data_IF_984325529331
#
_entry.id   IF_984325529331
#
_cell.length_a   1.000
_cell.length_b   1.000
_cell.length_c   1.000
_cell.angle_alpha   90.00
_cell.angle_beta   90.00
_cell.angle_gamma   90.00
#
_symmetry.space_group_name_H-M   'P 1'
#
loop_
_entity.id
_entity.type
_entity.pdbx_description
1 polymer ?
#
# COMPACT_ATOMS: atom_id res chain seq x y z
N UNK A 1 -34.82 20.83 47.71
CA UNK A 1 -34.60 21.44 46.31
C UNK A 1 -33.59 21.22 45.33
N UNK A 2 -32.94 20.71 46.16
CA UNK A 2 -31.84 19.79 45.13
C UNK A 2 -32.02 19.14 43.58
N UNK A 3 -32.97 18.43 43.69
CA UNK A 3 -33.44 17.53 43.00
C UNK A 3 -34.10 17.46 42.24
N UNK A 4 -34.79 18.47 41.99
CA UNK A 4 -35.70 19.26 41.30
C UNK A 4 -34.68 19.41 39.97
N UNK A 5 -34.14 20.38 40.39
CA UNK A 5 -33.00 21.06 39.30
C UNK A 5 -32.38 20.33 38.19
N UNK A 6 -31.86 19.01 38.82
CA UNK A 6 -31.22 17.76 38.53
C UNK A 6 -32.04 17.20 37.29
N UNK A 7 -33.26 16.85 37.72
CA UNK A 7 -34.43 16.44 37.18
C UNK A 7 -34.69 17.56 35.65
N UNK A 8 -34.30 18.29 36.16
CA UNK A 8 -34.87 19.69 34.98
C UNK A 8 -33.69 19.57 34.22
N UNK A 9 -32.48 19.40 34.31
CA UNK A 9 -31.03 19.07 33.99
C UNK A 9 -31.16 17.50 33.16
N UNK A 10 -31.30 16.83 33.57
CA UNK A 10 -31.59 15.17 32.61
C UNK A 10 -32.39 15.62 31.63
N UNK A 11 -34.16 16.13 31.95
CA UNK A 11 -35.12 16.32 30.39
C UNK A 11 -34.70 17.13 29.72
N UNK A 12 -33.77 18.37 29.70
CA UNK A 12 -33.21 19.05 28.80
C UNK A 12 -31.85 18.28 28.32
N UNK A 13 -31.51 17.25 28.71
CA UNK A 13 -30.47 16.94 27.88
C UNK A 13 -31.10 15.53 27.18
N UNK A 14 -32.08 14.97 27.25
CA UNK A 14 -32.75 14.12 26.73
C UNK A 14 -33.64 14.59 25.44
N UNK A 15 -33.97 15.85 25.85
CA UNK A 15 -35.24 16.87 24.63
C UNK A 15 -33.37 17.24 23.57
N UNK A 16 -32.79 17.61 23.70
CA UNK A 16 -31.66 18.16 23.19
C UNK A 16 -30.97 16.59 22.27
N UNK A 17 -30.96 15.28 23.00
CA UNK A 17 -30.68 14.25 22.19
C UNK A 17 -31.55 14.32 21.29
N UNK A 18 -33.07 14.45 21.12
CA UNK A 18 -34.39 14.20 20.46
C UNK A 18 -33.84 14.83 19.54
N UNK A 19 -33.55 16.29 19.60
CA UNK A 19 -33.52 17.63 19.16
C UNK A 19 -32.26 16.87 17.89
N UNK A 20 -31.31 16.50 18.49
CA UNK A 20 -29.88 16.10 17.28
C UNK A 20 -30.21 14.41 16.66
N UNK A 21 -30.76 13.78 17.15
CA UNK A 21 -31.56 12.60 16.52
C UNK A 21 -32.78 12.98 15.08
N UNK A 22 -33.09 14.06 15.03
CA UNK A 22 -33.88 14.10 14.51
C UNK A 22 -33.75 15.49 13.30
N UNK A 23 -32.48 15.93 13.24
CA UNK A 23 -31.89 17.26 12.40
C UNK A 23 -31.56 16.34 11.39
N UNK A 24 -32.22 16.32 9.90
CA UNK A 24 -31.47 16.28 8.85
C UNK A 24 -30.37 16.57 8.46
N UNK A 25 -29.58 17.58 8.65
CA UNK A 25 -28.25 18.27 8.34
C UNK A 25 -27.28 17.37 8.89
N UNK A 26 -27.25 16.84 10.19
CA UNK A 26 -26.23 15.99 10.40
C UNK A 26 -25.88 14.62 9.75
N UNK A 27 -26.78 14.46 9.08
CA UNK A 27 -27.22 13.48 7.83
C UNK A 27 -26.47 13.52 6.43
N UNK A 28 -26.60 14.96 6.30
CA UNK A 28 -26.27 15.77 5.41
C UNK A 28 -24.71 15.73 4.93
N UNK A 29 -24.54 16.28 6.01
CA UNK A 29 -23.22 16.93 6.74
C UNK A 29 -22.24 15.25 6.38
N UNK A 30 -22.38 14.17 7.05
CA UNK A 30 -21.92 13.08 7.03
C UNK A 30 -21.57 12.52 6.24
N UNK A 31 -22.93 12.88 5.39
CA UNK A 31 -23.12 11.98 3.31
C UNK A 31 -21.85 13.10 2.32
N UNK A 32 -21.99 14.61 2.82
CA UNK A 32 -21.29 14.94 1.89
C UNK A 32 -20.08 15.65 2.98
N UNK A 33 -19.60 14.64 3.59
CA UNK A 33 -17.72 14.66 4.32
C UNK A 33 -17.62 13.66 3.64
N UNK A 34 -18.13 12.05 3.59
CA UNK A 34 -17.99 10.53 2.91
C UNK A 34 -17.68 10.95 0.74
N UNK A 35 -18.55 11.98 0.53
CA UNK A 35 -18.33 12.30 -0.83
C UNK A 35 -17.51 12.76 -1.42
N UNK A 36 -17.03 13.89 -0.11
CA UNK A 36 -15.37 14.94 -0.25
C UNK A 36 -14.68 14.12 0.11
N UNK A 37 -14.39 13.17 0.57
CA UNK A 37 -12.99 12.39 0.90
C UNK A 37 -13.00 11.16 0.06
N UNK A 38 -14.06 10.47 -0.85
CA UNK A 38 -13.86 9.69 -1.92
C UNK A 38 -13.94 10.24 -3.30
N UNK A 39 -13.97 11.58 -3.39
CA UNK A 39 -13.66 12.82 -4.32
C UNK A 39 -12.24 13.10 -4.17
N UNK A 40 -11.90 13.20 -3.11
CA UNK A 40 -10.26 13.63 -2.75
C UNK A 40 -9.31 12.44 -3.53
N UNK A 41 -9.96 10.98 -2.83
CA UNK A 41 -9.38 10.26 -2.89
C UNK A 41 -8.98 10.14 -4.79
N UNK A 42 -10.05 10.29 -5.40
CA UNK A 42 -10.33 9.78 -6.69
C UNK A 42 -9.33 10.80 -7.65
N UNK A 43 -9.17 11.78 -7.12
CA UNK A 43 -8.87 13.10 -8.22
C UNK A 43 -7.14 12.91 -7.78
N UNK A 44 -6.76 12.26 -6.85
CA UNK A 44 -5.43 12.03 -6.83
C UNK A 44 -4.57 11.43 -8.18
N UNK A 45 -4.38 12.54 -9.23
CA UNK A 45 -3.80 12.20 -10.18
C UNK A 45 -2.99 10.90 -9.75
N UNK A 46 -3.26 9.63 -9.97
CA UNK A 46 -2.62 7.94 -9.78
C UNK A 46 -1.09 8.39 -11.28
N UNK A 47 -0.02 8.67 -10.84
CA UNK A 47 0.65 9.08 -11.76
C UNK A 47 1.49 7.46 -11.76
N UNK A 48 2.13 7.41 -13.16
CA UNK A 48 2.55 5.90 -13.27
C UNK A 48 3.84 6.09 -12.33
N UNK A 49 4.50 7.25 -12.00
CA UNK A 49 5.61 7.41 -11.10
C UNK A 49 5.47 7.09 -9.92
N UNK A 50 4.57 7.85 -9.37
CA UNK A 50 3.80 7.13 -8.05
C UNK A 50 3.50 5.41 -8.01
N UNK A 51 2.87 5.04 -9.14
CA UNK A 51 2.55 3.73 -8.66
C UNK A 51 3.88 2.41 -9.25
N UNK A 52 4.61 3.19 -9.58
CA UNK A 52 6.44 2.46 -9.63
C UNK A 52 6.82 2.37 -8.27
N UNK A 53 6.86 3.64 -7.86
CA UNK A 53 7.03 3.82 -6.06
C UNK A 53 6.40 3.08 -4.96
N UNK A 54 5.30 3.03 -5.14
CA UNK A 54 4.19 2.19 -4.22
C UNK A 54 4.74 0.63 -4.34
N UNK A 55 5.11 0.43 -5.51
CA UNK A 55 5.51 -1.22 -5.83
C UNK A 55 6.23 -1.58 -4.74
N UNK A 56 6.08 -2.71 -4.20
CA UNK A 56 6.94 -3.20 -3.10
C UNK A 56 8.45 -3.62 -3.68
N UNK A 57 9.32 -3.40 -3.16
CA UNK A 57 10.82 -3.53 -3.52
C UNK A 57 11.05 -5.34 -3.59
N UNK A 58 9.97 -5.98 -3.30
CA UNK A 58 10.27 -7.48 -3.78
C UNK A 58 9.72 -7.77 -5.03
N UNK A 59 9.17 -6.73 -5.78
CA UNK A 59 8.97 -7.15 -7.45
C UNK A 59 9.65 -6.77 -8.08
N UNK A 60 10.53 -5.11 -7.23
CA UNK A 60 11.26 -4.74 -8.48
C UNK A 60 12.40 -5.58 -8.01
N UNK A 61 12.99 -6.16 -7.36
CA UNK A 61 13.92 -7.47 -7.18
C UNK A 61 13.89 -8.43 -8.41
N UNK A 62 12.74 -9.33 -8.32
CA UNK A 62 12.53 -10.07 -8.79
C UNK A 62 12.28 -9.68 -10.19
N UNK A 63 11.85 -8.70 -10.64
CA UNK A 63 12.19 -7.88 -11.99
C UNK A 63 13.67 -7.69 -12.81
N UNK A 64 14.13 -7.38 -11.89
CA UNK A 64 15.75 -6.44 -12.14
C UNK A 64 16.25 -7.83 -11.98
N UNK A 65 15.89 -8.99 -11.56
CA UNK A 65 16.93 -10.64 -11.14
C UNK A 65 16.99 -11.14 -12.58
N UNK A 66 15.20 -11.41 -12.80
CA UNK A 66 14.67 -11.86 -14.45
C UNK A 66 15.49 -11.06 -15.52
N UNK A 67 15.21 -9.85 -15.90
CA UNK A 67 16.16 -9.34 -16.85
C UNK A 67 17.18 -9.61 -17.25
N UNK A 68 18.30 -9.37 -15.64
CA UNK A 68 19.44 -9.90 -15.68
C UNK A 68 19.94 -11.28 -16.43
N UNK A 69 19.02 -12.43 -15.52
CA UNK A 69 19.11 -13.87 -16.30
C UNK A 69 18.68 -13.56 -17.46
N UNK A 70 17.85 -13.07 -18.14
CA UNK A 70 17.38 -13.41 -19.09
C UNK A 70 18.77 -12.47 -20.37
N UNK A 71 19.43 -11.26 -19.78
CA UNK A 71 20.55 -10.89 -20.40
C UNK A 71 21.27 -11.72 -20.56
N UNK A 72 21.94 -12.72 -19.48
CA UNK A 72 23.01 -13.70 -19.39
C UNK A 72 22.38 -15.14 -20.38
N UNK A 73 21.27 -15.25 -20.56
CA UNK A 73 20.80 -16.03 -21.11
C UNK A 73 20.66 -16.33 -23.12
N UNK A 74 20.71 -14.40 -23.02
CA UNK A 74 20.64 -14.25 -24.35
C UNK A 74 22.18 -13.99 -24.65
N UNK A 75 23.01 -13.65 -23.94
CA UNK A 75 24.60 -13.70 -23.80
C UNK A 75 25.40 -14.27 -24.40
N UNK A 76 25.16 -15.12 -23.31
CA UNK A 76 26.09 -16.48 -22.95
C UNK A 76 26.08 -17.24 -24.44
N UNK A 77 25.41 -17.81 -25.11
CA UNK A 77 25.72 -18.37 -26.41
C UNK A 77 26.51 -18.02 -27.45
N UNK A 78 26.69 -16.61 -26.88
CA UNK A 78 27.60 -15.83 -28.23
C UNK A 78 29.08 -16.10 -27.88
N UNK A 79 29.08 -16.23 -26.18
CA UNK A 79 30.97 -16.64 -26.23
C UNK A 79 31.17 -18.20 -25.78
N UNK A 80 29.97 -18.77 -25.90
CA UNK A 80 30.60 -20.27 -25.29
C UNK A 80 29.61 -21.19 -26.34
N UNK A 81 30.17 -22.34 -27.67
CA UNK A 81 29.37 -23.11 -28.28
C UNK A 81 29.55 -24.57 -27.53
N UNK A 82 28.70 -24.27 -26.63
CA UNK A 82 28.58 -26.31 -26.18
C UNK A 82 26.59 -26.39 -25.86
N UNK A 83 26.25 -27.79 -26.24
CA UNK A 83 25.12 -27.74 -26.07
C UNK A 83 24.32 -27.73 -24.60
N UNK A 84 25.07 -27.44 -23.56
CA UNK A 84 24.57 -27.93 -22.05
C UNK A 84 24.64 -26.06 -21.77
N UNK A 85 25.13 -25.05 -22.73
CA UNK A 85 25.06 -23.18 -21.83
C UNK A 85 23.33 -23.40 -21.92
N UNK A 86 22.27 -23.68 -22.41
CA UNK A 86 21.38 -23.30 -22.21
C UNK A 86 20.78 -23.79 -20.82
N UNK A 87 20.95 -24.60 -20.44
CA UNK A 87 20.66 -25.13 -19.15
C UNK A 87 21.16 -24.20 -18.12
N UNK A 88 22.20 -23.58 -18.31
CA UNK A 88 23.28 -22.95 -17.17
C UNK A 88 22.33 -21.83 -17.61
N UNK A 89 22.05 -20.97 -18.71
CA UNK A 89 21.68 -19.74 -18.74
C UNK A 89 20.05 -19.43 -18.13
N UNK A 90 19.47 -20.81 -17.95
CA UNK A 90 17.81 -21.23 -17.69
C UNK A 90 17.59 -20.93 -16.31
N UNK A 91 18.99 -21.53 -15.36
CA UNK A 91 19.32 -22.14 -14.22
C UNK A 91 20.12 -20.57 -13.66
N UNK A 92 20.65 -19.30 -14.71
CA UNK A 92 20.61 -18.28 -13.96
C UNK A 92 19.51 -17.39 -14.28
N UNK A 93 18.65 -17.39 -14.74
CA UNK A 93 17.74 -17.10 -14.88
C UNK A 93 16.89 -17.15 -13.79
N UNK A 94 16.74 -18.57 -13.66
CA UNK A 94 15.85 -18.40 -11.90
C UNK A 94 16.84 -18.28 -10.85
N UNK A 95 17.67 -18.74 -10.78
CA UNK A 95 18.52 -18.38 -9.53
C UNK A 95 18.86 -16.46 -9.29
N UNK A 96 18.93 -15.98 -10.01
CA UNK A 96 18.84 -14.60 -10.25
C UNK A 96 17.56 -13.97 -9.66
N UNK A 97 16.43 -14.48 -10.66
CA UNK A 97 14.94 -14.32 -10.26
C UNK A 97 14.69 -14.63 -8.48
N UNK A 98 15.50 -15.68 -8.06
CA UNK A 98 14.98 -16.01 -6.80
C UNK A 98 15.81 -14.75 -5.69
N UNK A 99 17.17 -14.75 -6.32
CA UNK A 99 18.22 -13.88 -5.39
C UNK A 99 17.70 -12.21 -5.66
N UNK A 100 16.93 -11.94 -6.57
CA UNK A 100 16.47 -10.51 -6.38
C UNK A 100 15.26 -10.41 -5.93
N UNK A 101 14.32 -11.45 -5.76
CA UNK A 101 13.36 -11.26 -4.78
C UNK A 101 13.61 -11.16 -3.25
N UNK A 102 14.91 -12.03 -2.51
CA UNK A 102 14.98 -12.12 -1.38
C UNK A 102 15.75 -10.69 -1.04
N UNK A 103 16.45 -10.10 -1.71
CA UNK A 103 17.08 -8.61 -1.51
C UNK A 103 15.97 -7.65 -1.58
N UNK A 104 14.89 -8.31 -2.47
CA UNK A 104 14.01 -6.75 -2.29
C UNK A 104 13.25 -7.17 -1.24
N UNK A 105 13.07 -8.45 -0.73
CA UNK A 105 12.60 -8.83 0.41
C UNK A 105 13.08 -8.02 1.88
N UNK A 106 14.46 -8.03 2.00
CA UNK A 106 15.41 -7.80 2.67
C UNK A 106 15.63 -6.12 2.66
N UNK A 107 15.31 -5.59 1.53
CA UNK A 107 14.89 -3.79 1.57
C UNK A 107 13.55 -3.92 2.39
N UNK A 108 12.64 -3.96 1.68
CA UNK A 108 11.13 -3.73 2.35
C UNK A 108 10.82 -4.20 3.37
N UNK A 109 11.94 -5.07 4.37
CA UNK A 109 12.14 -5.43 5.68
C UNK A 109 12.59 -4.05 6.61
N UNK A 110 14.05 -3.78 5.96
CA UNK A 110 14.35 -2.89 6.36
C UNK A 110 13.73 -1.49 6.34
N UNK A 111 13.08 -1.12 5.91
CA UNK A 111 12.44 -0.04 5.64
C UNK A 111 11.07 0.18 6.46
N UNK A 112 10.76 -1.36 6.67
CA UNK A 112 9.56 -1.58 7.54
C UNK A 112 10.10 -1.40 9.23
N UNK A 113 11.19 -1.66 9.22
CA UNK A 113 11.89 -1.59 10.64
C UNK A 113 12.31 -0.30 10.52
N UNK A 114 12.99 0.40 9.76
CA UNK A 114 13.25 1.78 10.19
C UNK A 114 11.78 2.90 10.25
N UNK A 115 10.64 2.57 9.52
CA UNK A 115 9.73 3.23 10.11
C UNK A 115 8.71 3.16 11.37
N UNK A 116 9.24 1.54 11.77
CA UNK A 116 8.86 1.41 13.62
C UNK A 116 9.85 2.18 14.64
N UNK A 117 10.85 2.38 14.49
CA UNK A 117 12.40 2.82 14.70
C UNK A 117 11.85 4.25 15.08
N UNK A 118 11.20 5.17 14.04
CA UNK A 118 11.10 6.67 13.66
C UNK A 118 9.87 6.93 14.21
N UNK A 119 8.94 6.14 14.89
CA UNK A 119 8.26 6.63 15.31
C UNK A 119 7.86 6.65 16.99
#
# INVERSE_FOLDING_TARGET
MSDKNDELRRLKRIRDQQLRARDPSVKQKKLQRTIATKRRKSVRKVSFLEILREVSHKIKGTLVGGVLGLLIFLILPYFVKTSWIDFVGIGAIFFLTILGFFIGQALDTRDSLKELINK
#
